data_IF_694944237992
#
_entry.id   IF_694944237992
#
_cell.length_a   1.000
_cell.length_b   1.000
_cell.length_c   1.000
_cell.angle_alpha   90.00
_cell.angle_beta   90.00
_cell.angle_gamma   90.00
#
_symmetry.space_group_name_H-M   'P 1'
#
loop_
_entity.id
_entity.type
_entity.pdbx_description
1 polymer ?
#
# COMPACT_ATOMS: atom_id res chain seq x y z
N UNK A 1 -5.41 1.92 3.65
CA UNK A 1 -4.20 1.21 1.94
C UNK A 1 -3.08 1.69 1.36
N UNK A 2 -2.13 1.01 1.16
CA UNK A 2 -1.41 2.15 0.43
C UNK A 2 -1.01 1.13 -0.78
N UNK A 3 -1.11 1.74 -1.69
CA UNK A 3 -1.04 1.05 -3.56
C UNK A 3 0.27 1.47 -4.00
N UNK A 4 0.95 0.59 -4.03
CA UNK A 4 2.58 0.80 -4.36
C UNK A 4 3.50 1.11 -3.00
N UNK A 5 4.63 0.29 -3.03
CA UNK A 5 5.51 -0.11 -2.21
C UNK A 5 6.87 0.14 -2.32
N UNK A 6 7.31 0.92 -3.35
CA UNK A 6 8.36 1.41 -3.72
C UNK A 6 8.92 2.50 -2.50
N UNK A 7 10.16 3.34 -2.43
CA UNK A 7 10.50 4.31 -1.70
C UNK A 7 8.77 5.08 -1.01
N UNK A 8 8.33 6.00 -1.61
CA UNK A 8 7.58 6.69 -0.80
C UNK A 8 6.64 5.70 -0.18
N UNK A 9 5.85 4.41 -0.60
CA UNK A 9 4.79 4.12 -0.08
C UNK A 9 5.15 2.90 1.35
N UNK A 10 6.64 2.41 0.94
CA UNK A 10 7.31 1.61 1.87
C UNK A 10 7.57 2.06 3.36
N UNK A 11 8.52 3.43 3.29
CA UNK A 11 8.42 4.59 4.05
C UNK A 11 7.13 5.27 4.52
N UNK A 12 5.97 5.46 3.74
CA UNK A 12 4.47 5.91 4.79
C UNK A 12 4.10 4.29 5.15
N UNK A 13 4.39 3.45 5.22
CA UNK A 13 3.79 2.03 5.76
C UNK A 13 4.83 1.95 6.94
N UNK A 14 5.88 2.30 7.12
CA UNK A 14 6.99 1.63 8.04
C UNK A 14 6.35 2.92 9.19
N UNK A 15 6.50 4.27 8.71
CA UNK A 15 6.21 5.43 10.04
C UNK A 15 4.82 5.42 10.29
N UNK A 16 3.91 4.49 9.33
CA UNK A 16 2.30 4.33 10.47
C UNK A 16 2.99 3.18 10.94
N UNK A 17 3.47 1.71 11.06
CA UNK A 17 3.59 1.35 11.43
C UNK A 17 4.27 1.43 13.12
N UNK A 18 5.13 2.55 12.94
CA UNK A 18 5.98 2.81 14.37
C UNK A 18 5.06 3.63 14.81
N UNK A 19 4.04 4.34 14.62
CA UNK A 19 2.68 4.80 15.06
C UNK A 19 1.85 3.90 15.87
N UNK A 20 2.08 2.78 15.65
CA UNK A 20 1.00 1.33 16.25
C UNK A 20 -0.14 1.41 14.80
N UNK A 21 0.07 2.11 13.85
CA UNK A 21 -1.12 1.94 12.79
C UNK A 21 -0.61 0.40 12.09
N UNK A 22 -1.38 0.05 11.90
CA UNK A 22 -1.04 -1.81 10.76
C UNK A 22 -1.93 -1.33 9.58
N UNK A 23 -0.94 -0.98 8.38
CA UNK A 23 -1.36 -0.62 7.35
C UNK A 23 -1.32 -2.04 6.30
N UNK A 24 -2.47 -1.91 5.51
CA UNK A 24 -2.85 -2.37 4.39
C UNK A 24 -1.99 -2.36 2.99
N UNK A 25 -1.50 -2.87 2.84
CA UNK A 25 -0.71 -2.69 1.36
C UNK A 25 -0.73 -3.67 0.37
N UNK A 26 -0.72 -2.91 -0.69
CA UNK A 26 -0.60 -3.53 -2.37
C UNK A 26 0.07 -3.26 -3.03
N UNK A 27 0.75 -4.07 -4.54
CA UNK A 27 1.31 -3.95 -5.20
C UNK A 27 1.82 -4.33 -6.30
N UNK A 28 1.43 -4.34 -7.84
CA UNK A 28 1.60 -5.32 -8.89
C UNK A 28 3.14 -6.18 -8.85
N UNK A 29 4.09 -5.26 -8.41
CA UNK A 29 5.58 -6.55 -7.68
C UNK A 29 5.38 -6.85 -6.55
N UNK A 30 5.49 -8.45 -6.61
CA UNK A 30 5.33 -9.35 -5.60
C UNK A 30 6.60 -8.98 -4.66
N UNK A 31 7.89 -8.96 -5.56
CA UNK A 31 9.25 -8.93 -4.64
C UNK A 31 8.85 -7.48 -3.77
N UNK A 32 8.58 -6.71 -4.38
CA UNK A 32 8.46 -5.05 -3.85
C UNK A 32 7.27 -5.17 -2.34
N UNK A 33 6.08 -5.73 -2.63
CA UNK A 33 5.41 -5.91 -1.44
C UNK A 33 5.88 -7.00 -0.36
N UNK A 34 6.37 -8.01 -0.76
CA UNK A 34 7.17 -9.01 -0.01
C UNK A 34 8.07 -8.50 0.97
N UNK A 35 9.00 -7.43 0.48
CA UNK A 35 9.99 -6.66 1.08
C UNK A 35 9.66 -5.20 2.11
N UNK A 36 8.53 -4.97 1.36
CA UNK A 36 7.77 -3.92 2.26
C UNK A 36 7.36 -4.29 3.83
N UNK A 37 6.38 -6.16 3.36
CA UNK A 37 5.65 -6.55 4.98
C UNK A 37 7.23 -7.03 5.69
N UNK A 38 8.23 -7.30 4.84
CA UNK A 38 9.11 -7.93 6.12
C UNK A 38 9.94 -6.96 6.29
N UNK A 39 10.20 -5.76 5.90
CA UNK A 39 10.20 -4.78 6.77
C UNK A 39 9.51 -4.12 7.18
N UNK A 40 8.02 -4.04 7.89
CA UNK A 40 7.41 -3.98 8.51
C UNK A 40 6.45 -3.06 8.23
N UNK A 41 6.58 -2.69 7.11
CA UNK A 41 5.61 -1.58 6.36
C UNK A 41 4.04 -1.75 6.55
N UNK A 42 3.33 -2.93 6.60
CA UNK A 42 2.49 -3.47 7.17
C UNK A 42 2.11 -4.63 6.11
N UNK A 43 0.66 -5.29 6.10
CA UNK A 43 0.29 -6.29 5.51
C UNK A 43 0.18 -6.67 4.38
N UNK A 44 0.19 -7.58 3.50
CA UNK A 44 -0.16 -8.02 2.22
C UNK A 44 -1.90 -8.01 2.33
N UNK A 45 -2.76 -7.83 1.11
CA UNK A 45 -3.93 -7.46 1.64
C UNK A 45 -4.92 -8.08 0.36
N UNK A 46 -5.32 -9.28 0.56
CA UNK A 46 -6.61 -10.01 -0.37
C UNK A 46 -7.28 -9.09 -0.85
N UNK A 47 -7.75 -9.27 -2.13
CA UNK A 47 -8.47 -8.49 -2.30
C UNK A 47 -9.93 -8.20 -1.79
N UNK A 48 -10.40 -9.42 -1.52
CA UNK A 48 -11.78 -9.73 -0.43
C UNK A 48 -12.04 -8.83 0.72
N UNK A 49 -10.65 -8.06 1.36
CA UNK A 49 -10.77 -7.60 2.85
C UNK A 49 -10.71 -6.03 2.45
N UNK A 50 -10.67 -5.41 1.50
CA UNK A 50 -10.60 -4.29 1.18
C UNK A 50 -11.68 -2.84 0.90
N UNK A 51 -13.09 -4.10 1.65
CA UNK A 51 -14.20 -3.12 2.05
C UNK A 51 -13.96 -2.49 3.32
N UNK A 52 -12.92 -2.16 3.97
CA UNK A 52 -12.85 -1.90 5.92
C UNK A 52 -11.73 -0.29 5.58
N UNK A 53 -11.47 -0.21 4.10
CA UNK A 53 -10.52 0.71 4.09
C UNK A 53 -11.33 2.29 3.87
N UNK A 54 -10.66 3.15 5.04
CA UNK A 54 -11.07 4.87 5.34
C UNK A 54 -10.61 5.84 4.07
N UNK A 55 -9.41 4.85 3.69
CA UNK A 55 -8.36 5.99 3.36
C UNK A 55 -7.17 5.07 2.42
N UNK A 56 -7.08 5.47 0.89
CA UNK A 56 -6.31 4.90 0.15
C UNK A 56 -5.43 6.17 -0.17
N UNK A 57 -3.92 5.48 -0.08
CA UNK A 57 -3.03 6.36 -0.66
C UNK A 57 -2.43 5.53 -2.01
N UNK A 58 -2.10 6.98 -3.16
CA UNK A 58 -1.75 5.51 -4.04
C UNK A 58 -0.06 6.79 -3.96
N UNK A 59 0.94 5.58 -4.48
CA UNK A 59 1.99 5.72 -4.26
C UNK A 59 2.79 5.07 -5.22
N UNK A 60 2.53 5.26 -6.74
CA UNK A 60 2.86 4.98 -8.18
C UNK A 60 3.21 5.85 -8.79
N UNK A 61 3.75 5.80 -9.57
CA UNK A 61 4.07 6.54 -10.62
C UNK A 61 3.12 7.53 -11.54
N UNK A 62 3.08 8.34 -12.02
CA UNK A 62 2.17 9.51 -12.08
C UNK A 62 1.61 9.14 -13.46
N UNK A 63 1.95 8.39 -14.38
CA UNK A 63 1.50 7.57 -15.70
C UNK A 63 0.32 6.28 -15.17
N UNK A 64 0.42 5.97 -14.05
CA UNK A 64 -0.49 4.95 -13.10
C UNK A 64 -1.78 5.44 -12.49
N UNK A 65 -1.75 6.77 -12.15
CA UNK A 65 -2.14 7.07 -11.46
C UNK A 65 -4.04 7.36 -11.45
N UNK A 66 -4.54 7.35 -12.91
CA UNK A 66 -5.59 8.01 -13.32
C UNK A 66 -6.54 6.80 -13.06
N UNK A 67 -5.72 5.17 -13.20
CA UNK A 67 -6.30 4.16 -14.08
C UNK A 67 -6.80 3.34 -12.56
N UNK A 68 -5.52 3.45 -11.41
CA UNK A 68 -6.29 3.01 -10.09
C UNK A 68 -7.02 4.17 -9.04
N UNK A 69 -7.08 5.78 -9.62
CA UNK A 69 -7.83 6.31 -8.57
C UNK A 69 -9.12 5.71 -9.53
N UNK A 70 -9.45 5.79 -10.13
CA UNK A 70 -11.38 4.85 -10.81
C UNK A 70 -11.50 3.32 -10.66
N UNK A 71 -10.06 2.84 -10.12
CA UNK A 71 -9.94 1.54 -9.01
C UNK A 71 -10.86 1.47 -8.20
N UNK A 72 -9.76 2.03 -7.40
CA UNK A 72 -10.52 2.06 -5.60
C UNK A 72 -11.48 2.96 -5.16
N UNK A 73 -12.19 4.13 -6.33
CA UNK A 73 -13.20 5.30 -5.71
C UNK A 73 -14.75 4.14 -5.74
#
# INVERSE_FOLDING_TARGET
MIVGSGLIGASLGLALSAQGWRGHLRDVAELALSQAVSLGAGVSTPPSDVQAVSLVAICVPPSAVAELVVEVA
#
